data_IF_284503814321
#
_entry.id   IF_284503814321
#
_cell.length_a   1.000
_cell.length_b   1.000
_cell.length_c   1.000
_cell.angle_alpha   90.00
_cell.angle_beta   90.00
_cell.angle_gamma   90.00
#
_symmetry.space_group_name_H-M   'P 1'
#
loop_
_entity.id
_entity.type
_entity.pdbx_description
1 polymer ?
#
# COMPACT_ATOMS: atom_id res chain seq x y z
N UNK A 1 7.41 19.77 -17.25
CA UNK A 1 7.63 18.85 -16.46
C UNK A 1 8.74 18.65 -15.63
N UNK A 2 8.20 18.50 -14.43
CA UNK A 2 8.89 19.08 -13.20
C UNK A 2 10.46 17.75 -13.00
N UNK A 3 11.34 17.75 -12.32
CA UNK A 3 11.91 16.50 -11.96
C UNK A 3 11.36 15.54 -11.86
N UNK A 4 10.46 15.80 -10.39
CA UNK A 4 9.83 14.91 -9.94
C UNK A 4 8.92 13.95 -9.96
N UNK A 5 8.23 14.58 -11.84
CA UNK A 5 7.22 13.77 -12.69
C UNK A 5 8.27 13.00 -13.26
N UNK A 6 9.56 13.97 -13.85
CA UNK A 6 10.03 12.83 -14.71
C UNK A 6 11.00 11.62 -13.81
N UNK A 7 11.28 11.84 -12.80
CA UNK A 7 11.68 10.39 -12.07
C UNK A 7 10.86 9.57 -12.22
N UNK A 8 9.67 10.16 -11.80
CA UNK A 8 8.86 9.14 -11.07
C UNK A 8 7.86 8.30 -12.95
N UNK A 9 8.12 9.41 -13.45
CA UNK A 9 8.07 8.63 -14.70
C UNK A 9 9.16 7.25 -15.42
N UNK A 10 10.03 8.08 -15.06
CA UNK A 10 11.28 7.12 -15.40
C UNK A 10 11.40 5.40 -14.60
N UNK A 11 10.43 5.50 -12.91
CA UNK A 11 10.96 4.24 -12.61
C UNK A 11 9.35 3.76 -12.90
N UNK A 12 8.16 4.37 -12.96
CA UNK A 12 7.03 3.49 -13.58
C UNK A 12 7.45 2.76 -14.73
N UNK A 13 8.21 3.34 -15.33
CA UNK A 13 8.58 2.98 -17.11
C UNK A 13 9.68 1.68 -17.01
N UNK A 14 10.35 1.68 -16.06
CA UNK A 14 11.38 0.06 -15.18
C UNK A 14 10.14 -0.78 -14.71
N UNK A 15 9.32 -0.53 -13.88
CA UNK A 15 8.28 -1.14 -13.32
C UNK A 15 7.39 -2.10 -14.86
N UNK A 16 7.30 -1.19 -15.95
CA UNK A 16 5.87 -1.91 -16.66
C UNK A 16 7.08 -2.68 -17.44
N UNK A 17 8.60 -2.49 -17.90
CA UNK A 17 9.58 -3.52 -18.57
C UNK A 17 9.77 -4.85 -17.81
N UNK A 18 9.53 -4.64 -16.20
CA UNK A 18 9.46 -5.67 -14.95
C UNK A 18 8.48 -6.71 -14.83
N UNK A 19 7.11 -5.77 -15.39
CA UNK A 19 5.69 -6.43 -15.37
C UNK A 19 5.90 -7.63 -16.07
N UNK A 20 5.37 -9.18 -15.68
CA UNK A 20 4.98 -9.96 -16.16
C UNK A 20 3.38 -10.10 -16.95
N UNK A 21 3.83 -10.35 -18.51
CA UNK A 21 2.30 -9.93 -18.66
C UNK A 21 2.44 -11.01 -20.19
N UNK A 22 2.87 -12.09 -19.75
CA UNK A 22 2.36 -13.38 -20.34
C UNK A 22 1.37 -13.75 -19.45
N UNK A 23 0.26 -14.64 -19.88
CA UNK A 23 -0.86 -15.44 -19.59
C UNK A 23 -1.09 -16.86 -19.37
N UNK A 24 0.13 -17.35 -19.99
CA UNK A 24 0.27 -18.69 -19.74
C UNK A 24 0.18 -18.88 -18.54
N UNK A 25 0.32 -18.59 -17.88
CA UNK A 25 0.40 -18.86 -16.08
C UNK A 25 0.07 -17.39 -15.36
N UNK A 26 -1.55 -17.82 -15.26
CA UNK A 26 -2.07 -16.28 -14.57
C UNK A 26 -1.82 -16.39 -13.55
N UNK A 27 -1.02 -16.91 -12.29
CA UNK A 27 -0.64 -16.82 -10.92
C UNK A 27 0.33 -16.07 -11.34
N UNK A 28 1.24 -15.88 -11.98
CA UNK A 28 1.79 -14.55 -12.25
C UNK A 28 2.03 -13.53 -13.13
N UNK A 29 0.82 -13.73 -13.94
CA UNK A 29 0.60 -12.03 -14.88
C UNK A 29 -0.28 -11.29 -14.33
N UNK A 30 0.21 -9.79 -14.66
CA UNK A 30 0.81 -8.61 -13.67
C UNK A 30 1.58 -8.10 -12.85
N UNK A 31 1.90 -9.54 -12.04
CA UNK A 31 3.15 -8.97 -11.11
C UNK A 31 4.23 -8.59 -11.48
N UNK A 32 5.06 -7.79 -10.56
CA UNK A 32 6.40 -7.33 -11.19
C UNK A 32 7.77 -8.34 -10.60
N UNK A 33 8.52 -8.85 -11.42
CA UNK A 33 9.43 -9.10 -10.61
C UNK A 33 10.79 -8.38 -10.33
N UNK A 34 10.57 -9.02 -9.14
CA UNK A 34 11.98 -8.15 -8.65
C UNK A 34 13.60 -8.82 -9.02
N UNK A 35 14.67 -7.74 -9.78
CA UNK A 35 15.50 -7.87 -10.37
C UNK A 35 17.08 -8.29 -9.77
N UNK A 36 16.45 -8.18 -7.95
CA UNK A 36 17.33 -8.52 -7.19
C UNK A 36 17.63 -10.19 -6.76
N UNK A 37 16.25 -10.45 -6.49
CA UNK A 37 16.39 -11.91 -6.10
C UNK A 37 15.69 -12.87 -7.19
N UNK A 38 14.75 -12.36 -8.26
CA UNK A 38 13.88 -13.21 -8.99
C UNK A 38 12.43 -13.39 -8.48
N UNK A 39 11.88 -13.38 -7.40
CA UNK A 39 11.06 -13.03 -6.79
C UNK A 39 9.23 -12.13 -7.19
N UNK A 40 8.28 -12.52 -6.94
CA UNK A 40 7.07 -11.53 -7.33
C UNK A 40 6.72 -11.18 -5.64
N UNK A 41 7.16 -9.96 -4.64
CA UNK A 41 6.62 -9.04 -3.79
C UNK A 41 5.40 -9.03 -3.53
N UNK A 42 5.05 -9.15 -2.65
CA UNK A 42 3.55 -8.69 -1.95
C UNK A 42 3.67 -7.26 -1.88
N UNK A 43 4.51 -6.76 -2.20
CA UNK A 43 4.03 -5.12 -2.20
C UNK A 43 4.82 -4.14 -3.36
N UNK A 44 4.10 -5.52 -5.04
CA UNK A 44 4.57 -5.08 -5.91
C UNK A 44 2.88 -4.24 -5.98
N UNK A 45 2.46 -4.80 -5.97
CA UNK A 45 0.74 -4.04 -5.51
C UNK A 45 0.64 -2.78 -4.97
N UNK A 46 1.44 -2.14 -4.71
CA UNK A 46 2.03 -0.92 -4.34
C UNK A 46 2.19 0.45 -5.13
N UNK A 47 2.44 -0.27 -6.10
CA UNK A 47 2.60 0.40 -7.49
C UNK A 47 1.58 0.81 -8.34
N UNK A 48 0.20 0.29 -8.07
CA UNK A 48 -0.75 0.73 -9.13
C UNK A 48 -1.06 2.36 -8.39
N UNK A 49 -0.81 2.69 -7.55
CA UNK A 49 -0.84 4.43 -7.01
C UNK A 49 0.00 4.84 -8.28
N UNK A 50 1.23 4.94 -7.98
CA UNK A 50 2.14 5.81 -9.28
C UNK A 50 1.82 5.29 -10.50
N UNK A 51 1.08 4.19 -10.38
CA UNK A 51 0.84 3.74 -12.26
C UNK A 51 -0.44 4.73 -12.57
N UNK A 52 -1.97 4.75 -11.40
CA UNK A 52 -2.70 5.67 -12.15
C UNK A 52 -2.90 7.05 -12.02
N UNK A 53 -1.76 7.69 -11.02
CA UNK A 53 -1.34 8.78 -10.93
C UNK A 53 -0.21 8.99 -12.45
N UNK A 54 0.47 8.68 -12.93
CA UNK A 54 0.95 8.84 -14.22
C UNK A 54 -0.44 8.47 -15.66
N UNK A 55 -1.41 7.73 -15.73
CA UNK A 55 -2.31 7.39 -16.42
C UNK A 55 -3.02 9.03 -16.61
N UNK A 56 -3.64 9.44 -14.87
CA UNK A 56 -4.41 10.49 -14.85
C UNK A 56 -3.79 11.99 -15.52
N UNK A 57 -2.01 11.83 -15.60
CA UNK A 57 -1.29 13.10 -15.91
C UNK A 57 -0.80 13.13 -17.69
N UNK A 58 -0.60 11.66 -18.12
CA UNK A 58 -0.08 11.70 -19.30
C UNK A 58 -1.46 11.33 -20.25
N UNK A 59 -2.08 10.44 -19.75
CA UNK A 59 -3.49 10.16 -21.11
C UNK A 59 -2.99 8.37 -21.20
N UNK A 60 -1.85 8.18 -21.10
CA UNK A 60 -0.85 7.10 -21.82
C UNK A 60 -1.70 5.73 -20.78
N UNK A 61 -2.76 4.98 -21.39
CA UNK A 61 -3.51 3.67 -21.06
C UNK A 61 -2.82 3.09 -20.79
N UNK A 62 -0.89 2.39 -21.08
CA UNK A 62 0.05 1.51 -20.40
C UNK A 62 0.29 1.69 -18.59
N UNK A 63 -0.21 2.77 -18.47
CA UNK A 63 0.08 3.10 -17.06
C UNK A 63 -1.39 2.96 -16.38
N UNK A 64 -2.42 2.44 -16.78
CA UNK A 64 -3.74 2.23 -16.42
C UNK A 64 -3.75 0.67 -16.20
N UNK A 65 -3.55 0.10 -17.42
CA UNK A 65 -3.70 -1.26 -17.66
C UNK A 65 -2.48 -2.18 -16.79
N UNK A 66 -1.23 -1.45 -16.20
CA UNK A 66 -0.43 -1.95 -15.27
C UNK A 66 -1.00 -2.31 -13.82
N UNK A 67 -1.25 -1.14 -13.35
CA UNK A 67 -1.98 -0.51 -12.16
C UNK A 67 -3.19 -1.54 -11.76
N UNK A 68 -4.00 -1.66 -12.81
CA UNK A 68 -5.19 -2.59 -12.78
C UNK A 68 -4.58 -4.17 -12.86
N UNK A 69 -3.59 -4.27 -13.17
CA UNK A 69 -2.87 -5.85 -13.65
C UNK A 69 -2.51 -5.95 -12.14
N UNK A 70 -1.72 -5.02 -11.58
CA UNK A 70 -1.14 -5.46 -10.61
C UNK A 70 -2.67 -5.54 -8.86
N UNK A 71 -3.37 -4.64 -9.44
CA UNK A 71 -4.73 -5.15 -8.17
C UNK A 71 -5.05 -6.17 -8.55
N UNK A 72 -5.38 -7.03 -9.80
CA UNK A 72 -5.55 -8.11 -9.82
C UNK A 72 -4.63 -9.40 -9.46
N UNK A 73 -3.24 -8.78 -10.27
CA UNK A 73 -2.39 -9.91 -9.77
C UNK A 73 -2.05 -10.17 -8.18
N UNK A 74 -2.51 -9.13 -6.73
CA UNK A 74 -2.42 -9.12 -5.53
C UNK A 74 -3.67 -10.08 -5.15
N UNK A 75 -4.75 -10.41 -5.94
CA UNK A 75 -5.35 -11.79 -5.59
C UNK A 75 -4.53 -12.76 -4.63
N UNK A 76 -3.31 -13.07 -5.71
CA UNK A 76 -2.60 -14.19 -4.67
C UNK A 76 -2.17 -14.46 -3.69
N UNK A 77 -1.86 -13.02 -3.28
CA UNK A 77 -1.60 -12.29 -1.74
C UNK A 77 -2.32 -12.22 -0.83
N UNK A 78 -3.86 -11.85 -1.36
CA UNK A 78 -5.20 -11.46 -0.51
C UNK A 78 -5.74 -12.37 0.17
N UNK A 79 -6.74 -12.37 1.34
CA UNK A 79 -7.48 -13.28 2.08
C UNK A 79 -8.35 -12.72 2.43
N UNK A 80 -9.93 -13.63 2.10
CA UNK A 80 -11.04 -13.38 1.90
C UNK A 80 -11.51 -12.52 3.67
N UNK A 81 -10.96 -12.57 4.49
CA UNK A 81 -11.13 -12.29 5.98
C UNK A 81 -10.32 -10.28 5.82
N UNK A 82 -9.91 -10.49 4.64
CA UNK A 82 -9.65 -8.70 4.36
C UNK A 82 -8.03 -8.49 5.01
N UNK A 83 -7.36 -9.56 4.71
CA UNK A 83 -6.12 -9.31 4.88
C UNK A 83 -4.74 -9.48 3.92
N UNK A 84 -3.49 -9.37 3.40
CA UNK A 84 -2.84 -9.60 2.57
C UNK A 84 -1.25 -10.19 3.22
N UNK A 85 -1.18 -11.40 2.83
CA UNK A 85 0.18 -11.92 3.25
C UNK A 85 1.36 -11.38 2.25
N UNK A 86 2.40 -11.13 3.38
CA UNK A 86 3.27 -10.06 2.52
C UNK A 86 4.50 -10.79 1.54
N UNK A 87 4.04 -12.33 1.81
CA UNK A 87 5.00 -13.48 0.76
C UNK A 87 4.36 -14.14 0.58
N UNK A 88 4.28 -15.40 -0.49
CA UNK A 88 3.81 -16.60 -0.48
C UNK A 88 4.13 -17.43 0.46
N UNK A 89 4.85 -17.39 1.14
CA UNK A 89 5.61 -18.60 2.08
C UNK A 89 5.86 -17.17 3.17
N UNK A 90 5.18 -16.56 3.39
CA UNK A 90 5.00 -15.59 4.75
C UNK A 90 3.53 -15.76 5.42
N UNK A 91 4.04 -16.12 6.82
CA UNK A 91 2.14 -15.69 7.51
C UNK A 91 2.00 -14.49 8.27
N UNK A 92 2.76 -13.22 7.67
CA UNK A 92 2.88 -11.83 8.35
C UNK A 92 2.05 -10.97 7.53
N UNK A 93 1.28 -10.30 8.29
CA UNK A 93 -0.14 -9.47 7.45
C UNK A 93 0.41 -8.33 7.73
N UNK A 94 1.13 -7.93 8.29
CA UNK A 94 1.58 -6.56 7.50
C UNK A 94 1.51 -5.36 7.02
N UNK A 95 1.95 -6.23 5.86
CA UNK A 95 1.82 -5.00 4.30
C UNK A 95 0.19 -4.47 4.10
N UNK A 96 -0.60 -5.26 4.69
CA UNK A 96 -2.00 -5.20 5.08
C UNK A 96 -2.31 -3.38 4.84
N UNK A 97 -1.44 -2.39 5.72
CA UNK A 97 -1.57 -1.13 5.86
C UNK A 97 -1.23 -0.62 4.58
N UNK A 98 -0.47 -0.92 4.28
CA UNK A 98 0.15 -0.05 2.59
C UNK A 98 -0.74 -0.38 1.87
N UNK A 99 -1.09 -1.99 1.63
CA UNK A 99 -2.24 -2.41 0.40
C UNK A 99 -3.37 -1.36 0.88
N UNK A 100 -3.83 -1.16 1.92
CA UNK A 100 -5.59 -1.13 2.31
C UNK A 100 -5.24 0.73 2.07
N UNK A 101 -4.10 1.44 2.64
CA UNK A 101 -3.68 2.52 2.28
C UNK A 101 -3.95 3.34 1.05
N UNK A 102 -3.31 2.33 -0.18
CA UNK A 102 -2.87 2.50 -1.52
C UNK A 102 -4.39 2.71 -2.04
N UNK A 103 -4.99 1.77 -2.04
CA UNK A 103 -6.17 1.32 -2.52
C UNK A 103 -7.39 2.03 -2.01
N UNK A 104 -7.06 2.90 -1.09
CA UNK A 104 -8.17 4.08 -0.65
C UNK A 104 -7.71 5.05 -1.30
N UNK A 105 -6.77 5.91 -1.26
CA UNK A 105 -5.99 6.58 -2.23
C UNK A 105 -6.56 6.52 -3.44
N UNK A 106 -6.11 5.52 -4.13
CA UNK A 106 -6.52 4.53 -5.36
C UNK A 106 -8.16 5.40 -5.78
N UNK A 107 -9.13 5.37 -4.58
CA UNK A 107 -10.37 5.67 -5.24
C UNK A 107 -10.59 7.17 -4.88
N UNK A 108 -10.07 7.53 -3.68
CA UNK A 108 -10.10 9.15 -3.83
C UNK A 108 -9.73 10.11 -4.63
N UNK A 109 -8.47 9.58 -5.86
CA UNK A 109 -8.10 10.45 -6.28
C UNK A 109 -7.72 10.12 -8.09
N UNK A 110 -8.34 9.03 -8.04
CA UNK A 110 -8.59 8.45 -9.31
C UNK A 110 -10.23 7.46 -9.96
N UNK A 111 -10.84 7.92 -8.83
CA UNK A 111 -12.12 7.45 -8.97
C UNK A 111 -12.86 7.28 -10.24
N UNK A 112 -12.69 8.87 -10.32
CA UNK A 112 -13.21 9.28 -11.81
C UNK A 112 -12.90 8.61 -13.17
N UNK A 113 -11.91 8.14 -13.07
CA UNK A 113 -10.66 7.69 -14.06
C UNK A 113 -10.73 6.47 -13.94
N UNK A 114 -11.78 5.22 -13.00
CA UNK A 114 -11.74 3.89 -13.23
C UNK A 114 -13.33 3.54 -13.91
N UNK A 115 -13.47 2.37 -14.09
CA UNK A 115 -14.67 2.19 -14.83
C UNK A 115 -15.78 1.95 -13.50
N UNK A 116 -16.82 1.72 -13.49
CA UNK A 116 -17.28 1.35 -12.61
C UNK A 116 -17.63 -0.33 -11.49
N UNK A 117 -16.88 -1.00 -12.69
CA UNK A 117 -16.39 -2.30 -11.96
C UNK A 117 -14.83 -2.08 -11.46
N UNK A 118 -13.99 -1.73 -12.36
CA UNK A 118 -13.06 -1.32 -11.47
C UNK A 118 -13.00 -0.54 -10.31
N UNK A 119 -13.84 0.68 -10.02
CA UNK A 119 -14.35 1.19 -8.67
C UNK A 119 -14.45 -0.17 -7.59
N UNK A 120 -15.67 -0.47 -8.09
CA UNK A 120 -16.15 -1.28 -6.93
C UNK A 120 -15.81 -2.11 -6.77
N UNK A 121 -14.44 -3.02 -7.15
CA UNK A 121 -14.01 -3.87 -7.22
C UNK A 121 -12.63 -3.72 -6.12
N UNK A 122 -12.18 -2.79 -5.84
CA UNK A 122 -11.16 -1.80 -5.34
C UNK A 122 -11.73 -1.44 -4.06
N UNK A 123 -13.06 -0.89 -3.87
CA UNK A 123 -14.04 -0.43 -2.41
C UNK A 123 -13.98 -1.73 -2.06
N UNK A 124 -14.75 -2.59 -2.82
CA UNK A 124 -15.12 -3.95 -1.81
C UNK A 124 -13.87 -4.87 -0.95
N UNK A 125 -12.71 -4.54 -1.44
CA UNK A 125 -11.57 -5.49 -1.29
C UNK A 125 -10.75 -3.99 -0.17
N UNK A 126 -10.91 -2.84 -0.37
CA UNK A 126 -10.61 -1.73 0.75
C UNK A 126 -11.36 -2.19 1.98
N UNK A 127 -12.65 -1.64 1.66
CA UNK A 127 -13.66 -1.93 2.62
C UNK A 127 -13.46 -3.29 3.98
N UNK A 128 -13.09 -4.55 3.06
CA UNK A 128 -12.45 -5.77 4.06
C UNK A 128 -11.23 -5.61 4.94
N UNK A 129 -10.34 -5.08 4.21
CA UNK A 129 -9.16 -4.48 4.67
C UNK A 129 -9.04 -3.51 5.89
N UNK A 130 -9.89 -2.23 5.62
CA UNK A 130 -10.06 -1.34 6.69
C UNK A 130 -10.24 -2.15 7.94
N UNK A 131 -11.76 -3.23 7.65
CA UNK A 131 -12.50 -3.32 8.29
C UNK A 131 -11.43 -3.81 9.37
N UNK A 132 -10.38 -5.37 8.52
CA UNK A 132 -9.96 -5.95 8.97
C UNK A 132 -8.57 -5.46 9.97
N UNK A 133 -8.03 -4.09 9.35
CA UNK A 133 -7.26 -3.31 10.79
C UNK A 133 -8.26 -2.86 11.56
N UNK A 134 -9.11 -2.42 11.58
CA UNK A 134 -9.76 -1.67 12.43
C UNK A 134 -9.95 -2.37 13.57
N UNK A 135 -10.10 -4.02 13.49
CA UNK A 135 -9.81 -4.67 14.44
C UNK A 135 -8.68 -5.96 15.12
N UNK A 136 -8.26 -5.98 14.22
CA UNK A 136 -6.68 -6.52 14.09
C UNK A 136 -5.40 -5.72 14.40
N UNK A 137 -5.50 -4.52 14.13
CA UNK A 137 -4.16 -3.97 13.91
C UNK A 137 -3.30 -4.08 15.35
N UNK A 138 -4.01 -4.21 16.45
CA UNK A 138 -2.70 -4.62 17.53
C UNK A 138 -2.03 -5.68 17.40
N UNK A 139 -2.85 -7.12 16.72
CA UNK A 139 -2.31 -8.11 16.84
C UNK A 139 -1.14 -8.35 15.57
N UNK A 140 -1.17 -7.58 14.52
CA UNK A 140 0.17 -7.71 13.71
C UNK A 140 1.34 -6.77 14.18
N UNK A 141 1.06 -6.23 15.38
CA UNK A 141 2.39 -5.97 16.38
C UNK A 141 3.49 -5.49 15.46
N UNK A 142 4.81 -5.26 15.95
CA UNK A 142 6.10 -5.25 15.15
C UNK A 142 5.92 -3.35 15.61
N UNK A 143 6.82 -3.17 14.50
CA UNK A 143 7.31 -1.49 13.96
C UNK A 143 6.01 -0.22 14.13
N UNK A 144 6.67 0.68 14.60
CA UNK A 144 6.06 1.84 14.65
C UNK A 144 5.33 2.34 13.47
N UNK A 145 5.46 2.20 12.05
CA UNK A 145 5.42 2.31 10.50
C UNK A 145 3.74 1.91 10.67
N UNK A 146 3.69 0.61 11.52
CA UNK A 146 2.41 0.13 10.88
C UNK A 146 0.91 0.54 11.58
N UNK A 147 1.21 1.27 12.83
CA UNK A 147 -0.10 1.73 13.50
C UNK A 147 -0.13 3.00 13.10
N UNK A 148 1.04 3.76 12.51
CA UNK A 148 1.38 4.98 11.95
C UNK A 148 0.23 5.00 10.43
N UNK A 149 0.63 3.89 9.94
CA UNK A 149 0.19 3.86 8.50
C UNK A 149 -1.57 3.29 8.65
N UNK A 150 -1.70 2.01 9.92
CA UNK A 150 -3.06 2.10 10.17
C UNK A 150 -3.66 3.05 10.29
N UNK A 151 -3.21 4.03 11.26
CA UNK A 151 -4.24 5.58 11.62
C UNK A 151 -4.35 6.29 10.38
N UNK A 152 -3.21 6.18 8.84
CA UNK A 152 -3.39 7.13 7.87
C UNK A 152 -4.67 6.13 7.11
N UNK A 153 -4.49 4.88 7.22
CA UNK A 153 -5.25 4.02 6.31
C UNK A 153 -7.03 4.32 6.57
N UNK A 154 -7.23 4.01 7.90
CA UNK A 154 -8.48 4.69 8.80
C UNK A 154 -9.24 5.93 8.73
N UNK A 155 -8.15 7.19 8.42
CA UNK A 155 -8.70 8.26 7.70
C UNK A 155 -8.99 8.30 6.87
N UNK A 156 -8.15 7.40 5.66
CA UNK A 156 -8.58 7.12 4.56
C UNK A 156 -10.10 6.61 4.13
N UNK A 157 -10.15 5.54 5.51
CA UNK A 157 -11.64 4.61 4.77
C UNK A 157 -12.57 5.74 5.32
N UNK A 158 -12.42 6.89 6.48
CA UNK A 158 -13.22 7.66 6.56
C UNK A 158 -13.63 8.76 5.30
N UNK A 159 -12.97 8.76 4.93
CA UNK A 159 -12.90 9.92 3.74
C UNK A 159 -13.87 9.23 2.55
N UNK A 160 -13.67 7.44 2.61
CA UNK A 160 -13.90 7.23 1.44
C UNK A 160 -15.31 6.57 1.42
N UNK A 161 -15.62 6.02 2.83
CA UNK A 161 -16.98 5.08 3.11
C UNK A 161 -18.10 6.12 3.74
N UNK A 162 -17.38 7.31 4.49
CA UNK A 162 -18.33 7.99 5.58
C UNK A 162 -18.20 7.75 6.66
N UNK A 163 -18.19 6.49 7.08
CA UNK A 163 -18.26 5.82 8.56
C UNK A 163 -17.26 6.46 9.47
N UNK A 164 -17.99 6.64 10.81
CA UNK A 164 -17.73 7.45 11.77
C UNK A 164 -16.65 6.52 12.67
N UNK A 165 -17.08 5.12 12.53
CA UNK A 165 -15.80 4.00 13.19
C UNK A 165 -14.44 4.24 13.18
N UNK A 166 -14.49 4.48 11.75
CA UNK A 166 -12.94 5.25 10.99
C UNK A 166 -12.02 5.64 11.38
N UNK A 167 -13.09 7.22 11.48
CA UNK A 167 -12.51 8.31 11.93
C UNK A 167 -12.49 7.94 13.32
N UNK A 168 -13.02 7.39 14.27
CA UNK A 168 -12.54 7.37 15.49
C UNK A 168 -11.35 6.55 15.67
N UNK A 169 -10.92 4.97 15.32
CA UNK A 169 -10.29 4.54 14.96
C UNK A 169 -8.32 5.21 14.71
N UNK A 170 -8.71 5.99 13.78
CA UNK A 170 -7.73 6.85 13.30
C UNK A 170 -7.82 7.79 14.28
N UNK A 171 -8.12 8.31 14.86
CA UNK A 171 -7.83 9.54 16.03
C UNK A 171 -7.17 8.70 17.22
N UNK A 172 -7.51 7.19 17.91
CA UNK A 172 -7.13 6.56 18.77
C UNK A 172 -6.25 6.11 18.34
N UNK A 173 -5.66 5.70 17.15
CA UNK A 173 -4.32 5.35 17.00
C UNK A 173 -2.93 6.64 16.67
N UNK A 174 -3.65 7.49 16.28
CA UNK A 174 -2.62 8.73 16.28
C UNK A 174 -2.14 9.40 17.49
N UNK A 175 -3.32 8.88 18.76
CA UNK A 175 -2.83 9.59 19.85
C UNK A 175 -2.17 8.72 20.38
N UNK A 176 -2.09 7.39 20.52
CA UNK A 176 -1.20 6.06 21.28
C UNK A 176 0.32 6.42 20.32
N UNK A 177 0.35 6.87 18.91
CA UNK A 177 1.52 7.45 18.23
C UNK A 177 2.85 8.62 18.59
N UNK A 178 1.95 9.34 19.83
CA UNK A 178 2.60 10.09 20.78
C UNK A 178 3.60 10.11 21.80
N UNK A 179 3.13 8.87 22.03
CA UNK A 179 3.71 7.74 23.24
C UNK A 179 5.20 7.42 22.66
N UNK A 180 5.60 7.33 20.72
CA UNK A 180 6.94 7.13 20.58
C UNK A 180 7.43 8.31 19.66
N UNK A 181 7.14 9.59 20.50
CA UNK A 181 8.04 10.50 20.44
C UNK A 181 9.05 10.80 21.00
N UNK A 182 10.05 11.26 21.39
CA UNK A 182 10.88 11.51 22.12
C UNK A 182 10.95 12.84 22.44
N UNK A 183 11.71 13.75 23.66
CA UNK A 183 11.33 14.61 24.14
C UNK A 183 11.73 16.15 23.17
N UNK A 184 12.53 15.73 22.38
CA UNK A 184 13.35 16.20 21.11
C UNK A 184 12.39 16.16 19.96
N UNK A 185 11.25 15.53 19.68
CA UNK A 185 9.97 15.48 18.24
C UNK A 185 10.52 14.42 17.88
N UNK A 186 11.78 13.40 18.08
CA UNK A 186 12.36 12.52 17.59
C UNK A 186 11.39 11.11 17.50
N UNK A 187 10.85 10.47 16.38
CA UNK A 187 9.98 9.02 16.29
C UNK A 187 11.17 7.89 16.61
N UNK A 188 10.03 7.31 17.80
CA UNK A 188 11.60 5.70 17.73
C UNK A 188 10.20 4.35 17.37
N UNK A 189 10.56 3.37 18.00
CA UNK A 189 9.70 2.21 18.06
C UNK A 189 10.22 1.28 16.83
N UNK A 190 10.94 1.53 16.03
CA UNK A 190 11.20 0.05 15.37
C UNK A 190 12.37 -0.58 15.69
N UNK A 191 12.00 -1.82 15.87
CA UNK A 191 12.73 -2.67 16.63
C UNK A 191 13.12 -2.92 17.92
N UNK A 192 12.06 -2.14 18.75
CA UNK A 192 11.72 -1.81 20.38
C UNK A 192 12.78 -0.58 20.85
N UNK A 193 13.45 -0.07 20.12
CA UNK A 193 14.98 0.60 20.55
C UNK A 193 15.52 1.41 19.83
N UNK A 194 14.90 1.13 18.31
CA UNK A 194 15.67 2.02 17.23
C UNK A 194 15.28 2.92 17.02
N UNK A 195 15.56 4.15 16.94
CA UNK A 195 14.89 5.56 16.68
C UNK A 195 14.79 5.61 14.95
N UNK A 196 14.01 6.36 14.18
CA UNK A 196 13.78 6.16 12.90
C UNK A 196 14.62 6.83 11.79
N UNK A 197 15.53 7.58 12.81
CA UNK A 197 16.89 8.43 12.41
C UNK A 197 17.75 8.04 13.31
N UNK A 198 18.45 6.19 12.78
CA UNK A 198 19.78 6.45 13.23
C UNK A 198 19.93 6.49 12.93
N UNK A 199 21.81 7.08 13.63
CA UNK A 199 22.72 7.29 13.37
C UNK A 199 24.29 6.19 13.28
N UNK A 200 23.57 5.33 13.22
CA UNK A 200 24.54 3.49 12.96
C UNK A 200 23.50 2.92 11.59
N UNK A 201 23.50 3.94 10.53
CA UNK A 201 23.24 3.16 8.67
C UNK A 201 21.79 2.83 9.24
N UNK A 202 20.87 3.78 8.80
CA UNK A 202 19.66 3.72 8.17
C UNK A 202 18.99 2.23 6.87
N UNK A 203 18.82 1.49 7.98
CA UNK A 203 18.09 0.64 7.01
C UNK A 203 17.02 1.99 6.07
N UNK A 204 16.86 2.08 4.75
CA UNK A 204 15.92 2.79 4.55
C UNK A 204 14.61 2.62 4.91
N UNK A 205 13.94 3.15 6.16
CA UNK A 205 12.86 2.55 6.05
C UNK A 205 12.25 2.90 5.18
N UNK A 206 11.21 1.70 5.60
CA UNK A 206 10.36 1.07 3.87
C UNK A 206 9.20 2.58 4.81
N UNK A 207 9.13 3.62 4.40
CA UNK A 207 8.24 4.73 4.55
C UNK A 207 7.46 4.40 3.31
N UNK A 208 6.41 3.38 3.09
CA UNK A 208 5.27 2.94 2.14
C UNK A 208 4.21 4.49 1.95
#
# INVERSE_FOLDING_TARGET
MNIYLQLLKKWCDRLLELQITEKTIPELYGGILCPSCGRIHGRCSDAMYPMLYLHKITGEKKYKDCGMALFSWSDNMYHEEGFFYNDTNSSWRGITVFSAAQMGECLLDFGESLSENEYRNILARFEKCAEYLRVHIEEIGGNINYPITCAYTMAVAHAVTKEKKYAVKAGELAHNTKNYFTEDGLLYGEGHDRHYVSPKGCRPVDIG
#
